data_IF_475713771651
#
_entry.id   IF_475713771651
#
_cell.length_a   1.000
_cell.length_b   1.000
_cell.length_c   1.000
_cell.angle_alpha   90.00
_cell.angle_beta   90.00
_cell.angle_gamma   90.00
#
_symmetry.space_group_name_H-M   'P 1'
#
loop_
_entity.id
_entity.type
_entity.pdbx_description
1 polymer ?
#
# COMPACT_ATOMS: atom_id res chain seq x y z
N UNK A 1 -1.53 -7.61 -9.34
CA UNK A 1 -1.63 -6.61 -8.45
C UNK A 1 -2.16 -6.18 -7.92
N UNK A 2 -2.54 -6.13 -6.60
CA UNK A 2 -3.58 -6.02 -5.80
C UNK A 2 -2.89 -4.79 -4.75
N UNK A 3 -4.18 -3.76 -4.32
CA UNK A 3 -4.13 -2.96 -3.54
C UNK A 3 -5.18 -2.89 -2.20
N UNK A 4 -4.21 -3.00 -1.25
CA UNK A 4 -4.95 -2.91 0.57
C UNK A 4 -4.99 -1.47 1.03
N UNK A 5 -6.14 -0.45 1.31
CA UNK A 5 -5.76 0.62 2.41
C UNK A 5 -6.75 0.59 3.44
N UNK A 6 -6.11 -0.06 4.48
CA UNK A 6 -7.00 0.18 5.95
C UNK A 6 -8.24 1.48 5.99
N UNK A 7 -7.56 2.60 5.72
CA UNK A 7 -7.62 3.92 6.10
C UNK A 7 -9.32 4.71 5.88
N UNK A 8 -9.96 3.88 4.78
CA UNK A 8 -11.39 4.16 4.22
C UNK A 8 -12.13 3.44 5.02
N UNK A 9 -12.05 1.97 5.79
CA UNK A 9 -12.67 1.10 6.58
C UNK A 9 -13.13 1.04 7.89
N UNK A 10 -11.37 1.71 8.23
CA UNK A 10 -11.35 1.80 9.84
C UNK A 10 -10.44 3.02 10.05
N UNK A 11 -11.31 4.08 10.69
CA UNK A 11 -10.95 5.58 10.78
C UNK A 11 -10.04 5.90 12.25
N UNK A 12 -9.76 4.89 13.14
CA UNK A 12 -8.86 4.08 14.35
C UNK A 12 -7.89 3.86 14.20
N UNK A 13 -7.39 2.90 12.53
CA UNK A 13 -6.38 2.86 12.06
C UNK A 13 -4.54 3.00 12.73
N UNK A 14 -4.08 3.12 13.46
CA UNK A 14 -2.46 3.44 13.65
C UNK A 14 -1.82 3.48 12.38
N UNK A 15 -2.19 3.07 11.40
CA UNK A 15 -1.36 3.01 10.10
C UNK A 15 -2.44 4.03 9.11
N UNK A 16 -2.59 4.79 9.47
CA UNK A 16 -3.42 5.85 8.66
C UNK A 16 -2.40 6.17 7.59
N UNK A 17 -3.29 6.15 6.21
CA UNK A 17 -2.03 6.97 4.84
C UNK A 17 -1.20 5.28 4.59
N UNK A 18 -1.07 4.24 5.01
CA UNK A 18 -0.52 3.22 4.97
C UNK A 18 -1.51 2.56 3.73
N UNK A 19 -0.28 2.16 2.24
CA UNK A 19 -1.23 1.44 1.30
C UNK A 19 -0.25 -0.03 0.71
N UNK A 20 -0.72 -1.31 1.65
CA UNK A 20 -0.34 -2.49 0.99
C UNK A 20 -0.34 -2.85 -0.29
N UNK A 21 0.70 -2.70 -1.11
CA UNK A 21 0.72 -3.42 -2.56
C UNK A 21 0.93 -4.78 -3.02
N UNK A 22 0.28 -5.78 -3.35
CA UNK A 22 0.71 -7.16 -3.32
C UNK A 22 0.76 -7.34 -5.03
N UNK A 23 2.13 -7.69 -5.11
CA UNK A 23 2.75 -8.67 -6.41
C UNK A 23 2.29 -10.16 -6.27
N UNK A 24 0.57 -10.16 -6.57
CA UNK A 24 0.12 -11.78 -6.22
C UNK A 24 0.33 -12.91 -6.95
N UNK A 25 0.95 -12.55 -8.53
CA UNK A 25 1.65 -13.10 -9.41
C UNK A 25 2.18 -12.74 -10.16
N UNK A 26 3.50 -13.00 -10.68
CA UNK A 26 4.54 -12.37 -11.87
C UNK A 26 4.80 -13.51 -12.55
N UNK A 27 5.24 -13.77 -13.32
CA UNK A 27 5.54 -14.69 -15.05
C UNK A 27 7.13 -14.67 -14.40
N UNK A 28 7.72 -13.94 -14.50
CA UNK A 28 9.26 -13.09 -15.13
C UNK A 28 10.15 -13.25 -13.52
N UNK A 29 9.35 -13.24 -12.41
CA UNK A 29 10.09 -12.97 -11.12
C UNK A 29 9.35 -13.16 -9.94
N UNK A 30 9.79 -12.46 -8.88
CA UNK A 30 9.05 -12.67 -7.17
C UNK A 30 7.54 -11.85 -7.75
N UNK A 31 7.48 -12.56 -6.19
CA UNK A 31 6.02 -12.02 -5.39
C UNK A 31 6.37 -11.25 -4.49
N UNK A 32 5.27 -10.90 -4.06
CA UNK A 32 5.77 -10.11 -2.90
C UNK A 32 4.87 -8.76 -2.10
N UNK A 33 4.60 -8.33 -1.08
CA UNK A 33 3.83 -7.32 -1.02
C UNK A 33 5.16 -6.51 -0.38
N UNK A 34 5.02 -4.80 -0.95
CA UNK A 34 5.05 -3.60 -0.41
C UNK A 34 4.81 -2.86 0.45
N UNK A 35 5.08 -2.10 1.47
CA UNK A 35 3.99 -1.22 2.09
C UNK A 35 4.62 0.52 1.95
N UNK A 36 3.78 0.55 1.23
CA UNK A 36 4.30 2.64 0.71
C UNK A 36 2.86 3.44 2.04
N UNK A 37 3.37 4.72 2.08
CA UNK A 37 2.33 5.33 2.95
C UNK A 37 2.40 6.29 1.14
N UNK A 38 1.15 6.43 1.51
CA UNK A 38 -0.13 7.04 0.23
C UNK A 38 -0.55 8.59 0.51
N UNK A 39 0.33 9.71 0.20
CA UNK A 39 0.27 11.05 0.78
C UNK A 39 -1.10 11.66 -0.30
N UNK A 40 -2.64 11.50 0.47
CA UNK A 40 -3.73 12.07 -0.19
C UNK A 40 -3.37 13.29 -1.02
N UNK A 41 -2.93 14.29 -0.43
CA UNK A 41 -2.62 15.49 -0.86
C UNK A 41 -2.34 15.81 -2.61
N UNK A 42 -1.22 14.66 -2.23
CA UNK A 42 -0.38 15.06 -3.60
C UNK A 42 -0.90 13.69 -4.41
N UNK A 43 -1.63 12.65 -4.06
CA UNK A 43 -2.02 11.28 -4.79
C UNK A 43 -0.46 10.53 -4.68
N UNK A 44 0.23 10.72 -4.15
CA UNK A 44 1.56 10.14 -4.76
C UNK A 44 2.00 8.99 -3.21
N UNK A 45 2.68 7.98 -4.13
CA UNK A 45 3.53 7.26 -3.07
C UNK A 45 4.66 7.20 -2.70
N UNK A 46 5.19 7.20 -1.08
CA UNK A 46 6.73 7.38 -0.94
C UNK A 46 7.15 5.74 -0.47
N UNK A 47 8.50 5.78 -0.53
CA UNK A 47 8.91 4.30 -0.01
C UNK A 47 8.88 5.05 1.82
N UNK A 48 8.56 4.32 2.90
CA UNK A 48 8.94 4.39 4.41
C UNK A 48 10.14 3.98 4.36
N UNK A 49 11.12 4.53 5.40
CA UNK A 49 12.51 4.10 5.22
C UNK A 49 12.16 3.19 6.66
#
# INVERSE_FOLDING_TARGET
>A
MLMYREDPYNKETEHKDMTEIQSAKHRNGPVGGIKLRFLKEYGKFIYEE
#
